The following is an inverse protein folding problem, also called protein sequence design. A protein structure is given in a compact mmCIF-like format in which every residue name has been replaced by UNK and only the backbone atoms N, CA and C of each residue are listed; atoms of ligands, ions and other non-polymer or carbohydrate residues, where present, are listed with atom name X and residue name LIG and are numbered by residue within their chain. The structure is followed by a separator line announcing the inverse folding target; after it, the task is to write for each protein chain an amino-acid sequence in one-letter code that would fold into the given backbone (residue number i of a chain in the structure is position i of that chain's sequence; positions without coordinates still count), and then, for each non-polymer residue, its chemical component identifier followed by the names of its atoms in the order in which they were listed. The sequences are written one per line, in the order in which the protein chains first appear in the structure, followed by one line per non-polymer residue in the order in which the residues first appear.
data_IF_546939498332
#
_entry.id   IF_546939498332
#
_cell.length_a   1.000
_cell.length_b   1.000
_cell.length_c   1.000
_cell.angle_alpha   90.00
_cell.angle_beta   90.00
_cell.angle_gamma   90.00
#
_symmetry.space_group_name_H-M   'P 1'
#
loop_
_entity.id
_entity.type
_entity.pdbx_description
1 polymer ?
#
# COMPACT_ATOMS: atom_id res chain seq x y z
N UNK A 1 -34.43 20.68 5.58
CA UNK A 1 -33.51 19.63 4.92
C UNK A 1 -32.97 20.55 4.48
N UNK A 2 -32.28 19.18 3.70
CA UNK A 2 -30.90 19.29 3.20
C UNK A 2 -31.55 19.42 1.26
N UNK A 3 -30.89 20.45 0.88
CA UNK A 3 -31.41 20.52 -0.96
C UNK A 3 -30.26 20.66 -1.77
N UNK A 4 -30.53 19.80 -3.02
CA UNK A 4 -29.23 19.70 -3.90
C UNK A 4 -29.25 21.12 -4.42
N UNK A 5 -28.50 21.78 -4.42
CA UNK A 5 -28.37 23.00 -4.72
C UNK A 5 -28.15 23.11 -6.64
N UNK A 6 -26.97 22.25 -6.57
CA UNK A 6 -26.54 22.17 -8.15
C UNK A 6 -25.45 20.79 -8.25
N UNK A 7 -25.36 20.62 -9.87
CA UNK A 7 -24.73 19.51 -10.25
C UNK A 7 -23.61 19.89 -11.22
N UNK A 8 -22.67 19.70 -10.88
CA UNK A 8 -21.33 20.73 -11.56
C UNK A 8 -20.25 19.49 -12.05
N UNK A 9 -20.18 19.80 -13.40
CA UNK A 9 -19.13 18.47 -14.16
C UNK A 9 -17.65 19.01 -13.32
N UNK A 10 -16.90 17.95 -13.02
CA UNK A 10 -15.63 18.10 -12.50
C UNK A 10 -14.59 18.06 -13.64
N UNK A 11 -13.34 18.70 -13.16
CA UNK A 11 -11.78 18.89 -14.13
C UNK A 11 -11.99 17.58 -14.31
N UNK A 12 -11.92 16.56 -13.80
CA UNK A 12 -12.17 14.69 -13.62
C UNK A 12 -12.80 14.35 -14.67
N UNK A 13 -12.47 13.77 -15.59
CA UNK A 13 -13.60 12.85 -16.70
C UNK A 13 -14.48 12.28 -16.09
N UNK A 14 -15.75 12.25 -16.49
CA UNK A 14 -16.82 11.17 -15.62
C UNK A 14 -17.70 11.73 -14.10
N UNK A 15 -16.47 12.85 -13.53
CA UNK A 15 -16.96 13.14 -12.11
C UNK A 15 -18.01 14.53 -12.15
N UNK A 16 -18.42 14.40 -11.34
CA UNK A 16 -19.94 15.38 -11.30
C UNK A 16 -19.29 16.10 -9.68
N UNK A 17 -19.99 16.83 -9.00
CA UNK A 17 -19.99 17.72 -7.65
C UNK A 17 -21.23 17.94 -7.21
N UNK A 18 -21.61 16.89 -6.57
CA UNK A 18 -23.25 17.53 -5.99
C UNK A 18 -22.74 18.92 -5.09
N UNK A 19 -23.37 19.74 -5.16
CA UNK A 19 -23.43 20.43 -4.07
C UNK A 19 -24.51 20.77 -3.14
N UNK A 20 -24.84 20.97 -2.12
CA UNK A 20 -26.05 21.07 -1.68
C UNK A 20 -25.96 22.50 -0.76
N UNK A 21 -27.50 22.31 -0.19
CA UNK A 21 -27.90 23.93 0.36
C UNK A 21 -26.99 24.74 1.20
N UNK A 22 -25.96 23.88 1.83
CA UNK A 22 -25.31 24.13 3.33
C UNK A 22 -23.62 24.68 2.37
N UNK A 23 -23.86 24.44 1.58
CA UNK A 23 -22.72 24.53 0.38
C UNK A 23 -21.45 23.25 1.09
N UNK A 24 -21.62 22.16 1.39
CA UNK A 24 -21.26 20.94 1.45
C UNK A 24 -21.15 20.69 0.32
N UNK A 25 -20.15 19.58 0.02
CA UNK A 25 -20.62 19.12 -1.59
C UNK A 25 -19.68 17.47 -1.58
N UNK A 26 -20.28 16.60 -2.66
CA UNK A 26 -19.67 15.14 -2.77
C UNK A 26 -19.52 14.53 -4.07
N UNK A 27 -18.56 14.17 -4.27
CA UNK A 27 -17.96 13.92 -6.09
C UNK A 27 -18.68 12.52 -5.84
N UNK A 28 -19.20 12.53 -7.56
CA UNK A 28 -19.80 11.88 -7.81
C UNK A 28 -19.29 10.72 -9.53
N UNK A 29 -19.96 9.75 -9.58
CA UNK A 29 -19.90 9.46 -11.26
C UNK A 29 -20.80 9.58 -11.36
N UNK A 30 -20.84 10.39 -12.69
CA UNK A 30 -22.00 11.10 -13.61
C UNK A 30 -23.13 9.60 -13.79
N UNK A 31 -22.83 8.20 -14.21
CA UNK A 31 -23.50 7.81 -14.19
C UNK A 31 -24.37 7.24 -12.94
N UNK A 32 -23.91 7.43 -11.46
CA UNK A 32 -24.33 7.05 -10.50
C UNK A 32 -25.68 8.39 -10.36
N UNK A 33 -25.26 9.75 -10.55
CA UNK A 33 -26.32 11.01 -10.84
C UNK A 33 -27.64 10.25 -11.92
N UNK A 34 -27.20 9.55 -12.86
CA UNK A 34 -28.79 9.57 -13.81
C UNK A 34 -29.27 8.30 -12.96
N UNK A 35 -28.29 7.16 -12.54
CA UNK A 35 -29.13 5.93 -11.52
C UNK A 35 -30.01 6.23 -10.58
N UNK A 36 -29.56 7.51 -9.76
CA UNK A 36 -30.65 7.80 -8.73
C UNK A 36 -31.44 8.94 -8.94
N UNK A 37 -31.70 9.56 -10.26
CA UNK A 37 -32.13 10.26 -10.46
C UNK A 37 -32.06 12.01 -9.99
N UNK A 38 -30.79 11.97 -10.06
CA UNK A 38 -30.46 13.27 -8.99
C UNK A 38 -31.10 14.16 -9.96
N UNK A 39 -31.81 15.31 -9.27
CA UNK A 39 -31.97 16.87 -10.10
C UNK A 39 -31.80 17.88 -9.18
N UNK A 40 -31.26 18.79 -10.00
CA UNK A 40 -31.37 20.16 -9.19
C UNK A 40 -32.85 20.66 -8.39
N UNK A 41 -32.10 21.43 -7.00
CA UNK A 41 -33.73 21.55 -6.06
C UNK A 41 -34.28 20.90 -5.76
N UNK A 42 -34.01 19.15 -5.87
CA UNK A 42 -34.41 18.30 -4.33
C UNK A 42 -34.13 18.19 -3.47
N UNK A 43 -34.86 17.74 -2.65
CA UNK A 43 -34.97 17.89 -1.47
C UNK A 43 -34.24 16.96 -1.31
N UNK A 44 -33.42 16.63 -0.08
CA UNK A 44 -32.46 15.28 0.23
C UNK A 44 -33.02 14.86 2.01
N UNK A 45 -33.53 14.19 1.97
CA UNK A 45 -34.08 13.90 3.62
C UNK A 45 -32.68 13.11 3.94
N UNK A 46 -32.67 12.18 5.62
CA UNK A 46 -31.41 11.60 5.86
C UNK A 46 -31.08 10.38 5.51
N UNK A 47 -32.03 9.45 5.03
CA UNK A 47 -31.51 7.98 3.85
C UNK A 47 -31.14 8.68 2.38
N UNK A 48 -32.21 9.36 1.75
CA UNK A 48 -30.92 9.82 0.73
C UNK A 48 -29.61 10.15 1.14
N UNK A 49 -29.60 11.35 2.06
CA UNK A 49 -28.43 11.59 2.04
C UNK A 49 -26.98 10.63 2.83
N UNK A 50 -27.48 9.36 3.25
CA UNK A 50 -26.87 8.44 3.72
C UNK A 50 -26.40 7.69 2.78
N UNK A 51 -27.67 7.42 1.56
CA UNK A 51 -27.19 6.75 0.05
C UNK A 51 -26.14 7.47 -0.37
N UNK A 52 -26.47 8.79 -0.47
CA UNK A 52 -25.51 9.61 -1.64
C UNK A 52 -23.84 9.28 -0.79
N UNK A 53 -23.85 9.65 0.16
CA UNK A 53 -22.68 9.78 1.17
C UNK A 53 -21.95 7.79 1.02
N UNK A 54 -22.71 7.04 0.93
CA UNK A 54 -22.16 5.76 0.59
C UNK A 54 -21.39 5.64 -1.08
N UNK A 55 -22.53 6.22 -2.09
CA UNK A 55 -22.30 5.84 -3.33
C UNK A 55 -21.03 6.46 -3.39
N UNK A 56 -20.42 7.84 -3.23
CA UNK A 56 -20.10 8.83 -3.27
C UNK A 56 -18.74 8.17 -2.67
N UNK A 57 -18.52 7.63 -1.69
CA UNK A 57 -17.66 7.01 -0.75
C UNK A 57 -16.83 6.02 -1.56
N UNK A 58 -17.65 5.06 -2.10
CA UNK A 58 -17.98 3.48 -2.75
C UNK A 58 -16.64 3.90 -3.83
N UNK A 59 -17.76 5.11 -4.63
CA UNK A 59 -16.62 5.79 -6.21
C UNK A 59 -15.40 6.16 -6.08
N UNK A 60 -15.33 6.73 -4.71
CA UNK A 60 -13.91 7.75 -4.83
C UNK A 60 -12.99 6.11 -3.55
N UNK A 61 -13.88 4.95 -3.20
CA UNK A 61 -12.17 4.55 -2.61
C UNK A 61 -12.18 3.37 -3.58
N UNK A 62 -12.81 2.95 -4.67
CA UNK A 62 -12.78 2.27 -5.93
C UNK A 62 -11.87 2.57 -6.63
N UNK A 63 -11.65 4.15 -7.30
CA UNK A 63 -10.94 4.45 -7.42
C UNK A 63 -9.76 4.85 -7.29
N UNK A 64 -9.41 5.13 -5.80
CA UNK A 64 -8.50 4.78 -5.15
C UNK A 64 -7.85 3.72 -5.48
N UNK A 65 -8.18 2.45 -4.73
CA UNK A 65 -8.00 1.18 -4.89
C UNK A 65 -7.30 0.84 -6.30
N UNK A 66 -7.91 0.81 -7.31
CA UNK A 66 -7.49 1.03 -8.58
C UNK A 66 -5.87 1.67 -9.19
N UNK A 67 -5.90 2.61 -8.89
CA UNK A 67 -4.71 3.82 -8.63
C UNK A 67 -3.40 2.75 -7.50
N UNK A 68 -4.13 2.28 -6.39
CA UNK A 68 -2.71 2.11 -5.62
C UNK A 68 -2.36 0.45 -6.57
N UNK A 69 -3.13 -0.37 -6.80
CA UNK A 69 -2.78 -1.56 -7.42
C UNK A 69 -2.13 -1.43 -9.11
N UNK A 70 -2.57 -0.34 -9.83
CA UNK A 70 -1.50 0.36 -10.57
C UNK A 70 -0.23 0.97 -10.50
N UNK A 71 0.31 1.07 -9.12
CA UNK A 71 1.38 1.64 -9.42
C UNK A 71 1.97 0.29 -8.82
N UNK A 72 2.17 -1.09 -8.21
CA UNK A 72 2.07 -1.92 -7.56
C UNK A 72 1.41 -3.00 -7.00
N UNK A 73 1.86 -4.25 -7.09
CA UNK A 73 0.69 -4.92 -6.38
C UNK A 73 0.73 -4.96 -4.70
N UNK A 74 -0.40 -5.15 -4.51
CA UNK A 74 -0.71 -5.34 -3.79
C UNK A 74 -1.59 -6.68 -2.70
N UNK A 75 -1.51 -6.61 -1.13
CA UNK A 75 -2.12 -7.97 -1.16
C UNK A 75 -3.31 -7.23 -0.52
N UNK A 76 -4.09 -7.84 -0.09
CA UNK A 76 -5.52 -7.97 0.61
C UNK A 76 -5.12 -6.61 2.33
N UNK A 77 -4.52 -7.27 3.29
CA UNK A 77 -4.38 -6.35 4.34
C UNK A 77 -3.22 -5.21 4.15
N UNK A 78 -2.63 -5.16 3.48
CA UNK A 78 -2.12 -3.66 2.54
C UNK A 78 -2.66 -2.71 1.90
N UNK A 79 -3.84 -3.17 0.95
CA UNK A 79 -5.07 -2.40 0.55
C UNK A 79 -5.93 -1.66 1.29
N UNK A 80 -6.74 -3.04 2.41
CA UNK A 80 -7.19 -2.35 3.41
C UNK A 80 -6.92 -0.62 4.00
N UNK A 81 -5.59 -1.59 5.04
CA UNK A 81 -4.93 -0.40 5.46
C UNK A 81 -5.26 0.95 5.02
N UNK A 82 -4.35 0.86 3.62
CA UNK A 82 -4.55 1.85 2.72
C UNK A 82 -5.69 2.86 2.50
N UNK A 83 -7.27 1.75 2.19
CA UNK A 83 -8.09 2.34 2.05
C UNK A 83 -9.02 3.24 3.41
N UNK A 84 -8.58 2.26 4.55
CA UNK A 84 -9.22 2.78 5.86
C UNK A 84 -7.91 4.50 5.85
N UNK A 85 -6.99 4.46 5.77
CA UNK A 85 -6.27 5.77 5.88
C UNK A 85 -6.84 6.94 5.46
N UNK A 86 -7.22 6.47 4.07
CA UNK A 86 -7.82 7.05 2.78
C UNK A 86 -9.21 7.56 3.01
N UNK A 87 -10.02 6.78 3.75
CA UNK A 87 -11.40 7.37 3.96
C UNK A 87 -11.22 8.27 5.38
N UNK A 88 -9.87 7.95 5.96
CA UNK A 88 -10.25 9.39 7.35
C UNK A 88 -9.99 10.62 6.79
N UNK A 89 -9.08 10.65 5.68
CA UNK A 89 -8.51 11.86 4.86
C UNK A 89 -10.21 12.70 4.58
N UNK A 90 -10.99 11.34 3.80
CA UNK A 90 -11.86 11.64 2.70
C UNK A 90 -13.53 12.10 3.78
N UNK A 91 -13.62 11.63 4.47
CA UNK A 91 -14.41 11.78 5.75
C UNK A 91 -14.14 13.48 6.49
N UNK A 92 -13.08 13.29 7.10
CA UNK A 92 -12.78 15.33 6.85
C UNK A 92 -13.16 16.02 6.00
N UNK A 93 -12.64 15.86 4.62
CA UNK A 93 -12.71 16.82 3.68
C UNK A 93 -14.28 17.19 3.27
N UNK A 94 -14.77 15.81 3.29
CA UNK A 94 -16.48 16.19 2.70
C UNK A 94 -17.01 16.63 4.32
N UNK A 95 -16.42 16.82 4.77
CA UNK A 95 -17.23 16.88 6.59
C UNK A 95 -18.52 15.91 6.83
N UNK A 96 -17.95 14.40 6.55
CA UNK A 96 -18.87 13.31 6.55
C UNK A 96 -18.40 13.10 8.17
N UNK A 97 -19.94 12.06 8.97
CA UNK A 97 -19.32 11.69 11.02
C UNK A 97 -17.93 10.49 10.36
N UNK A 98 -17.59 10.87 11.48
CA UNK A 98 -16.49 10.07 11.67
C UNK A 98 -17.19 8.33 12.42
N UNK A 99 -18.85 8.05 12.39
CA UNK A 99 -19.34 6.79 12.77
C UNK A 99 -19.84 6.56 11.41
N UNK A 100 -19.48 6.58 10.07
CA UNK A 100 -20.33 6.24 8.93
C UNK A 100 -19.16 5.45 9.01
N UNK A 101 -20.31 4.13 8.18
CA UNK A 101 -19.34 2.70 7.96
C UNK A 101 -18.92 2.38 6.58
N UNK A 102 -17.76 2.10 6.87
CA UNK A 102 -16.82 2.24 5.97
C UNK A 102 -16.10 0.72 5.60
N UNK A 103 -16.35 0.12 6.89
CA UNK A 103 -15.70 -1.70 6.61
C UNK A 103 -16.43 -2.38 5.21
N UNK A 104 -17.84 -1.98 5.53
CA UNK A 104 -18.81 -2.74 4.18
C UNK A 104 -18.22 -2.38 3.02
N UNK A 105 -18.25 -1.10 2.90
CA UNK A 105 -17.43 -0.55 1.85
C UNK A 105 -16.13 -1.10 0.95
N UNK A 106 -14.63 -1.36 1.87
CA UNK A 106 -13.70 -1.90 1.78
C UNK A 106 -13.77 -3.17 1.47
N UNK A 107 -14.72 -4.04 2.30
CA UNK A 107 -14.65 -5.74 2.12
C UNK A 107 -15.32 -5.45 0.56
N UNK A 108 -16.42 -5.13 0.14
CA UNK A 108 -16.67 -5.09 -0.74
C UNK A 108 -15.59 -4.58 -2.04
N UNK A 109 -15.31 -3.24 -1.96
CA UNK A 109 -14.18 -3.39 -3.05
C UNK A 109 -12.98 -4.48 -2.97
N UNK A 110 -12.64 -5.30 -2.24
CA UNK A 110 -11.87 -5.89 -2.08
C UNK A 110 -12.05 -7.21 -2.63
N UNK A 111 -13.48 -7.65 -2.67
CA UNK A 111 -13.93 -8.88 -2.90
C UNK A 111 -13.91 -8.97 -4.69
N UNK A 112 -14.66 -7.63 -4.71
CA UNK A 112 -14.66 -7.51 -6.26
C UNK A 112 -13.29 -7.44 -7.16
N UNK A 113 -12.15 -6.95 -6.20
CA UNK A 113 -10.80 -6.32 -6.81
C UNK A 113 -10.16 -7.90 -7.06
N UNK A 114 -10.83 -9.06 -6.17
CA UNK A 114 -10.13 -10.35 -6.19
C UNK A 114 -10.83 -11.29 -7.42
N UNK A 115 -12.69 -10.92 -7.46
CA UNK A 115 -13.23 -11.60 -8.48
C UNK A 115 -12.59 -11.20 -9.89
N UNK A 116 -11.84 -9.95 -9.94
CA UNK A 116 -11.87 -9.55 -11.16
C UNK A 116 -9.71 -10.24 -11.38
N UNK A 117 -9.50 -10.83 -10.67
CA UNK A 117 -8.27 -10.81 -10.54
C UNK A 117 -6.93 -10.13 -10.53
N UNK A 118 -7.68 -8.56 -9.99
CA UNK A 118 -6.64 -7.42 -9.95
C UNK A 118 -5.70 -7.64 -8.46
N UNK A 119 -6.45 -8.37 -7.56
CA UNK A 119 -5.66 -8.94 -6.17
C UNK A 119 -5.45 -9.97 -5.94
N UNK A 120 -4.14 -10.15 -6.63
CA UNK A 120 -3.20 -11.07 -6.63
C UNK A 120 -2.10 -11.46 -5.82
N UNK A 121 -2.35 -12.52 -4.37
CA UNK A 121 -1.42 -12.64 -3.90
C UNK A 121 -0.03 -13.52 -4.39
N UNK A 122 0.01 -14.09 -5.40
CA UNK A 122 1.67 -14.53 -5.87
C UNK A 122 2.06 -13.09 -6.75
N UNK A 123 1.06 -12.64 -7.60
CA UNK A 123 2.04 -10.90 -7.98
C UNK A 123 2.52 -9.98 -6.78
N UNK A 124 1.66 -9.80 -5.74
CA UNK A 124 2.54 -9.18 -4.81
C UNK A 124 3.74 -9.66 -4.13
N UNK A 125 3.55 -11.64 -3.76
CA UNK A 125 4.61 -12.07 -3.26
C UNK A 125 6.05 -11.87 -4.10
N UNK A 126 5.75 -12.20 -5.72
CA UNK A 126 6.45 -12.01 -6.33
C UNK A 126 7.80 -10.61 -6.47
N UNK A 127 6.64 -9.78 -6.60
CA UNK A 127 7.28 -7.91 -6.61
C UNK A 127 7.56 -7.93 -5.43
N UNK A 128 7.37 -8.24 -3.76
CA UNK A 128 7.70 -8.07 -2.68
C UNK A 128 9.30 -8.43 -2.48
N UNK A 129 9.16 -9.85 -3.04
CA UNK A 129 10.86 -10.55 -3.08
C UNK A 129 11.70 -9.99 -3.94
N UNK A 130 11.31 -9.09 -5.20
CA UNK A 130 12.29 -8.54 -5.63
C UNK A 130 12.29 -7.48 -5.56
N UNK A 131 11.39 -6.10 -4.61
CA UNK A 131 11.77 -5.02 -4.13
C UNK A 131 12.43 -5.48 -2.92
N UNK A 132 12.19 -6.23 -2.26
CA UNK A 132 13.17 -6.54 -0.87
C UNK A 132 14.91 -7.60 -1.41
N UNK A 133 14.97 -7.21 -2.56
CA UNK A 133 16.56 -8.07 -2.71
C UNK A 133 17.62 -7.84 -1.94
N UNK A 134 17.46 -6.97 -1.37
CA UNK A 134 18.86 -6.53 -1.17
C UNK A 134 19.05 -6.81 0.66
N UNK A 135 17.38 -7.76 1.23
CA UNK A 135 17.35 -8.47 2.29
C UNK A 135 18.17 -9.80 2.33
N UNK A 136 18.31 -10.50 3.72
CA UNK A 136 18.46 -11.69 3.81
C UNK A 136 17.02 -12.50 3.43
N UNK A 137 17.14 -14.00 2.92
CA UNK A 137 15.87 -14.74 2.40
C UNK A 137 15.24 -14.67 3.90
N UNK A 138 16.00 -15.40 4.93
CA UNK A 138 14.98 -15.28 5.95
C UNK A 138 13.57 -14.30 6.16
N UNK A 139 15.19 -12.62 6.42
CA UNK A 139 14.10 -11.57 6.78
C UNK A 139 12.69 -11.56 5.58
N UNK A 140 13.06 -11.45 4.35
CA UNK A 140 12.00 -11.60 3.38
C UNK A 140 11.14 -12.66 3.53
N UNK A 141 11.18 -14.02 4.12
CA UNK A 141 10.11 -15.04 4.62
C UNK A 141 9.18 -13.88 5.80
N UNK A 142 10.08 -13.69 6.45
CA UNK A 142 9.45 -13.17 8.02
C UNK A 142 8.54 -12.02 7.42
N UNK A 143 8.90 -10.81 6.77
CA UNK A 143 8.18 -9.72 6.66
C UNK A 143 7.04 -10.27 5.50
N UNK A 144 6.94 -11.16 4.81
CA UNK A 144 5.49 -11.65 4.45
C UNK A 144 4.64 -12.18 5.30
N UNK A 145 5.43 -13.19 5.87
CA UNK A 145 4.27 -13.11 7.09
C UNK A 145 3.62 -12.53 8.17
N UNK A 146 4.16 -11.32 8.38
CA UNK A 146 3.64 -9.99 8.56
C UNK A 146 2.26 -9.51 7.59
N UNK A 147 2.19 -9.94 6.52
CA UNK A 147 0.95 -9.67 5.98
C UNK A 147 -0.26 -11.14 5.82
N UNK A 148 0.18 -11.88 6.92
CA UNK A 148 -0.41 -12.98 6.58
C UNK A 148 -0.30 -14.09 5.56
N UNK A 149 0.80 -13.84 5.01
CA UNK A 149 0.84 -14.96 3.70
C UNK A 149 2.15 -15.98 4.35
N UNK A 150 2.02 -17.10 4.13
CA UNK A 150 2.52 -18.06 4.56
C UNK A 150 3.55 -18.57 2.98
N UNK A 151 4.91 -18.43 2.82
CA UNK A 151 5.41 -19.02 1.88
C UNK A 151 6.31 -19.88 1.55
N UNK A 152 6.57 -21.14 1.18
CA UNK A 152 8.08 -21.96 1.24
C UNK A 152 9.12 -21.02 1.56
N UNK A 153 9.84 -20.80 1.89
CA UNK A 153 11.22 -20.53 1.76
C UNK A 153 12.05 -21.09 0.58
N UNK A 154 11.82 -22.09 -0.14
CA UNK A 154 12.37 -22.14 -1.51
C UNK A 154 12.04 -21.63 -2.51
N UNK A 155 10.57 -20.96 -2.57
CA UNK A 155 10.10 -19.57 -3.51
C UNK A 155 10.81 -18.55 -3.30
N UNK A 156 11.73 -18.05 -2.38
CA UNK A 156 12.56 -17.24 -2.45
C UNK A 156 13.96 -17.69 -3.18
N UNK A 157 14.50 -18.64 -2.48
CA UNK A 157 15.45 -18.83 -2.96
C UNK A 157 15.79 -18.94 -3.98
N UNK A 158 14.12 -19.81 -5.07
CA UNK A 158 14.33 -20.27 -6.66
C UNK A 158 14.16 -18.17 -7.07
N UNK A 159 13.93 -17.69 -6.39
CA UNK A 159 13.38 -16.09 -7.06
C UNK A 159 14.53 -14.92 -6.75
N UNK A 160 15.58 -15.25 -5.95
CA UNK A 160 16.42 -15.15 -5.56
C UNK A 160 17.48 -16.11 -5.20
N UNK A 161 18.27 -16.43 -6.39
CA UNK A 161 19.59 -17.72 -5.93
C UNK A 161 20.56 -16.82 -5.74
N UNK A 162 21.13 -15.55 -5.27
CA UNK A 162 22.26 -15.29 -4.71
C UNK A 162 22.16 -15.72 -3.26
N UNK A 163 22.50 -15.86 -2.58
CA UNK A 163 23.77 -16.24 -1.18
C UNK A 163 23.52 -15.14 -0.81
N UNK A 164 23.58 -15.66 0.86
CA UNK A 164 23.10 -13.93 1.62
C UNK A 164 24.83 -13.38 1.90
N UNK A 165 25.79 -14.62 1.78
CA UNK A 165 27.60 -14.04 2.00
C UNK A 165 27.68 -12.96 0.10
N UNK A 166 27.34 -13.53 -0.75
CA UNK A 166 27.24 -12.44 -1.98
C UNK A 166 26.34 -11.26 -1.79
N UNK A 167 25.06 -11.00 -1.20
CA UNK A 167 24.64 -9.59 -0.70
C UNK A 167 25.42 -8.76 0.16
N UNK A 168 26.08 -9.71 1.10
CA UNK A 168 26.81 -8.67 1.99
C UNK A 168 28.05 -8.32 1.29
N UNK A 169 28.71 -8.77 0.68
CA UNK A 169 29.65 -8.40 -0.21
C UNK A 169 29.46 -7.19 -1.19
N UNK A 170 28.58 -7.48 -1.57
CA UNK A 170 28.36 -6.25 -3.05
C UNK A 170 27.48 -5.04 -1.84
N UNK A 171 26.59 -5.31 -0.67
CA UNK A 171 26.78 -4.08 0.27
C UNK A 171 27.67 -3.45 0.22
N UNK A 172 29.35 -4.08 0.93
CA UNK A 172 30.34 -3.36 1.17
C UNK A 172 31.08 -2.53 0.31
N UNK A 173 30.78 -3.13 -0.75
CA UNK A 173 31.60 -2.78 -2.37
C UNK A 173 30.98 -1.29 -2.65
N UNK A 174 28.98 -1.37 -2.94
CA UNK A 174 28.35 -0.40 -2.89
C UNK A 174 28.62 0.46 -2.38
N UNK A 175 28.78 0.92 -0.92
CA UNK A 175 29.28 1.44 0.14
C UNK A 175 30.59 1.89 0.15
N UNK A 176 31.65 1.45 -0.95
CA UNK A 176 33.13 1.42 -0.35
C UNK A 176 33.59 1.42 0.58
N UNK A 177 33.43 0.42 1.37
CA UNK A 177 33.74 -0.15 2.77
C UNK A 177 34.92 -0.69 2.42
N UNK A 178 36.08 -0.31 2.99
CA UNK A 178 37.29 -1.17 2.54
C UNK A 178 38.44 -1.57 3.72
N UNK A 179 39.19 -1.91 4.15
CA UNK A 179 39.86 -2.76 5.18
C UNK A 179 40.26 -1.36 6.00
N UNK A 180 40.63 -0.76 5.78
CA UNK A 180 40.82 1.06 6.32
C UNK A 180 39.81 1.09 7.31
N UNK A 181 38.33 1.37 6.41
CA UNK A 181 36.97 1.60 7.21
C UNK A 181 36.67 0.83 8.33
N UNK A 182 36.90 -0.89 8.23
CA UNK A 182 36.66 -1.85 8.88
C UNK A 182 37.64 -1.90 10.29
N UNK A 183 38.98 -1.37 10.30
CA UNK A 183 39.94 -1.48 11.23
C UNK A 183 39.62 -0.79 12.63
N UNK A 184 38.49 0.64 11.88
CA UNK A 184 37.99 1.09 13.01
C UNK A 184 36.69 -0.28 13.55
N UNK A 185 37.10 0.43 15.10
CA UNK A 185 35.98 -0.95 15.71
C UNK A 185 34.64 -0.28 15.73
N UNK A 186 34.33 0.93 15.87
CA UNK A 186 33.02 1.95 16.33
C UNK A 186 32.05 1.75 14.42
N UNK A 187 33.12 1.91 13.04
CA UNK A 187 32.55 1.78 11.91
C UNK A 187 32.24 -0.05 11.29
N UNK A 188 33.44 -0.76 12.20
CA UNK A 188 32.63 -2.34 11.95
C UNK A 188 31.86 -2.78 12.76
N UNK A 189 31.42 -1.99 13.84
CA UNK A 189 30.05 -2.48 14.49
C UNK A 189 28.59 -1.80 14.39
N UNK A 190 29.18 -0.28 13.67
CA UNK A 190 27.99 0.44 12.31
C UNK A 190 27.38 -0.66 11.18
N UNK A 191 28.60 -0.92 10.68
CA UNK A 191 28.46 -1.63 9.89
C UNK A 191 27.44 -3.60 9.82
N UNK A 192 28.12 -3.61 11.01
CA UNK A 192 27.24 -4.98 11.51
C UNK A 192 26.05 -4.69 11.72
N UNK A 193 26.09 -3.84 12.44
CA UNK A 193 24.51 -3.89 12.98
C UNK A 193 23.59 -3.36 11.84
N UNK A 194 24.30 -2.89 10.70
CA UNK A 194 23.22 -2.49 9.78
C UNK A 194 23.03 -3.88 8.64
N UNK A 195 23.98 -4.96 8.78
CA UNK A 195 23.37 -5.52 7.74
C UNK A 195 22.70 -6.63 8.90
N UNK A 196 22.69 -6.98 9.83
CA UNK A 196 22.36 -7.34 10.96
C UNK A 196 20.58 -7.05 10.90
N UNK A 197 20.40 -5.46 10.71
CA UNK A 197 18.96 -5.32 10.58
C UNK A 197 18.44 -5.36 9.50
N UNK A 198 18.94 -5.73 8.37
CA UNK A 198 18.78 -6.13 7.14
C UNK A 198 18.57 -7.81 6.97
N UNK A 199 18.64 -8.18 8.57
CA UNK A 199 18.86 -9.55 8.58
C UNK A 199 19.30 -10.74 8.38
N UNK A 200 20.63 -10.50 8.03
CA UNK A 200 21.52 -11.64 7.95
C UNK A 200 22.41 -12.01 9.20
N UNK A 201 22.60 -13.48 9.02
CA UNK A 201 23.13 -13.87 10.03
C UNK A 201 24.71 -13.10 10.50
N UNK A 202 24.89 -13.09 11.71
CA UNK A 202 25.86 -12.54 12.56
C UNK A 202 27.40 -12.85 11.57
N UNK A 203 27.08 -15.14 11.79
CA UNK A 203 27.87 -15.40 11.45
C UNK A 203 28.40 -15.31 10.41
N UNK A 204 27.46 -14.89 9.15
CA UNK A 204 27.85 -14.88 7.65
C UNK A 204 28.45 -13.47 7.77
N UNK A 205 27.60 -12.13 8.58
CA UNK A 205 28.35 -11.23 8.48
C UNK A 205 29.63 -11.18 9.09
N UNK A 206 30.28 -11.67 10.09
CA UNK A 206 31.56 -11.88 10.44
C UNK A 206 32.47 -12.40 9.53
N UNK A 207 31.96 -13.55 9.24
CA UNK A 207 33.16 -13.91 7.61
C UNK A 207 34.05 -13.30 6.41
N UNK A 208 32.61 -12.68 6.19
CA UNK A 208 32.82 -11.54 4.72
C UNK A 208 33.39 -10.73 5.51
N UNK A 209 33.29 -9.79 6.63
CA UNK A 209 34.12 -9.02 7.20
C UNK A 209 35.75 -9.38 7.15
N UNK A 210 35.90 -10.49 8.22
CA UNK A 210 37.13 -11.28 8.34
C UNK A 210 37.97 -11.73 7.07
N UNK A 211 37.09 -12.12 5.93
CA UNK A 211 37.69 -12.18 4.65
C UNK A 211 38.49 -10.99 4.27
N UNK A 212 37.40 -9.75 4.37
CA UNK A 212 38.09 -8.62 3.84
C UNK A 212 39.49 -7.97 4.39
N UNK A 213 40.01 -8.94 5.89
CA UNK A 213 41.28 -8.47 6.34
C UNK A 213 42.40 -9.52 5.86
N UNK A 214 41.36 -10.33 5.40
CA UNK A 214 42.56 -11.66 5.12
C UNK A 214 43.31 -11.13 3.04
N UNK A 215 42.18 -10.88 2.59
CA UNK A 215 42.47 -10.21 1.49
C UNK A 215 43.98 -9.16 1.22
N UNK A 216 44.95 -9.57 1.39
CA UNK A 216 46.39 -8.89 1.47
C UNK A 216 46.95 -9.48 -0.02
#
# INVERSE_FOLDING_TARGET
MLQLSNIKASRISNRVNLTFSDNSYLPFFIDDVVKLSLVKNQEIDSEKLDLLIHTSLTYLAKEYALRQIAISPKNEKLLSQKMRLFFQKTKRKFNISNDFPILPIIENIISELKDRNLLNESDFVTYFIQKNRHKSQAQIVFLISQFGIKIDPSLVKKLLPQNDLNLIKKFLDKKRINQNYLSDFNNRQKIMASLYRRGFNLTDIKNVIDDYFKLK
#
